data_IF_042208489559
#
_entry.id   IF_042208489559
#
_cell.length_a   1.000
_cell.length_b   1.000
_cell.length_c   1.000
_cell.angle_alpha   90.00
_cell.angle_beta   90.00
_cell.angle_gamma   90.00
#
_symmetry.space_group_name_H-M   'P 1'
#
loop_
_entity.id
_entity.type
_entity.pdbx_description
1 polymer ?
#
# COMPACT_ATOMS: atom_id res chain seq x y z
N UNK A 1 41.91 -25.31 50.61
CA UNK A 1 41.06 -23.80 50.94
C UNK A 1 41.58 -22.45 50.16
N UNK A 2 40.69 -21.96 49.70
CA UNK A 2 40.43 -20.36 49.05
C UNK A 2 39.20 -20.47 47.97
N UNK A 3 38.30 -20.12 48.50
CA UNK A 3 37.09 -19.20 48.73
C UNK A 3 36.96 -18.81 47.51
N UNK A 4 35.75 -18.97 46.95
CA UNK A 4 34.60 -18.76 45.85
C UNK A 4 34.06 -17.32 46.28
N UNK A 5 34.45 -16.28 45.23
CA UNK A 5 33.82 -15.07 45.18
C UNK A 5 32.57 -15.38 44.07
N UNK A 6 31.78 -15.07 44.42
CA UNK A 6 30.19 -14.79 43.26
C UNK A 6 30.04 -12.89 43.11
N UNK A 7 29.99 -12.53 42.23
CA UNK A 7 29.84 -11.37 42.02
C UNK A 7 28.22 -11.32 41.35
N UNK A 8 27.76 -10.69 41.72
CA UNK A 8 26.13 -10.49 41.54
C UNK A 8 26.29 -8.82 40.78
N UNK A 9 25.68 -9.53 39.34
CA UNK A 9 25.40 -7.81 38.84
C UNK A 9 24.16 -7.64 38.65
N UNK A 10 23.58 -6.41 39.19
CA UNK A 10 22.19 -5.67 40.03
C UNK A 10 21.88 -5.61 38.33
N UNK A 11 20.89 -5.84 38.06
CA UNK A 11 19.85 -5.52 37.02
C UNK A 11 18.64 -4.22 37.74
N UNK A 12 18.94 -3.02 37.44
CA UNK A 12 18.32 -2.00 37.55
C UNK A 12 16.91 -2.07 36.72
N UNK A 13 15.89 -2.41 37.05
CA UNK A 13 14.67 -2.52 36.00
C UNK A 13 14.11 -0.70 37.04
N UNK A 14 14.27 0.22 35.93
CA UNK A 14 13.09 1.25 36.35
C UNK A 14 11.93 0.83 35.39
N UNK A 15 10.84 0.81 36.13
CA UNK A 15 9.05 0.96 36.30
C UNK A 15 8.83 1.99 36.34
N UNK A 16 8.79 2.29 35.17
CA UNK A 16 7.94 3.77 34.94
C UNK A 16 5.69 3.29 35.41
N UNK A 17 5.96 3.50 36.67
CA UNK A 17 4.14 3.65 37.12
C UNK A 17 3.45 4.86 36.65
N UNK A 18 3.01 4.51 35.79
CA UNK A 18 1.32 5.89 35.47
C UNK A 18 0.00 5.69 36.08
N UNK A 19 0.55 6.17 37.19
CA UNK A 19 -0.89 5.91 38.11
C UNK A 19 -2.57 6.30 37.13
N UNK A 20 -3.20 6.34 36.68
CA UNK A 20 -4.32 6.67 36.07
C UNK A 20 -5.54 6.12 37.03
N UNK A 21 -6.16 7.49 37.78
CA UNK A 21 -7.18 7.62 39.34
C UNK A 21 -8.58 7.33 38.15
N UNK A 22 -9.35 5.92 38.98
CA UNK A 22 -10.65 5.81 38.34
C UNK A 22 -11.62 6.30 39.67
N UNK A 23 -12.37 7.53 38.89
CA UNK A 23 -13.47 7.90 39.47
C UNK A 23 -14.16 7.27 38.91
N UNK A 24 -14.94 6.11 40.45
CA UNK A 24 -16.52 5.62 40.23
C UNK A 24 -17.17 6.37 40.36
N UNK A 25 -17.98 5.99 39.19
CA UNK A 25 -19.42 6.53 39.50
C UNK A 25 -20.71 5.32 38.60
N UNK A 26 -21.13 4.78 39.79
CA UNK A 26 -21.99 3.61 39.45
C UNK A 26 -23.76 4.33 39.59
N UNK A 27 -24.23 4.03 38.01
CA UNK A 27 -26.15 3.91 38.22
C UNK A 27 -26.14 3.06 37.13
N UNK A 28 -27.39 2.01 37.73
CA UNK A 28 -27.73 1.02 36.53
C UNK A 28 -29.10 1.42 36.06
N UNK A 29 -29.11 1.14 35.01
CA UNK A 29 -30.37 0.60 34.45
C UNK A 29 -30.53 0.19 33.06
N UNK A 30 -31.41 -0.70 32.97
CA UNK A 30 -32.09 -1.54 32.09
C UNK A 30 -32.40 -1.13 30.72
N UNK A 31 -32.06 -2.22 29.88
CA UNK A 31 -32.95 -2.51 28.52
C UNK A 31 -33.75 -1.09 28.24
N UNK A 32 -33.69 -1.05 26.66
CA UNK A 32 -34.83 -1.54 25.44
C UNK A 32 -34.43 -1.40 24.48
N UNK A 33 -34.58 -2.37 23.22
CA UNK A 33 -34.50 -1.98 21.75
C UNK A 33 -35.30 -0.89 21.62
N UNK A 34 -34.35 -0.28 20.73
CA UNK A 34 -34.74 -0.01 19.15
C UNK A 34 -33.85 0.56 18.21
N UNK A 35 -34.26 0.08 17.24
CA UNK A 35 -33.39 0.68 15.88
C UNK A 35 -33.53 2.11 15.74
N UNK A 36 -32.43 2.68 14.87
CA UNK A 36 -32.52 3.72 14.39
C UNK A 36 -30.62 4.25 14.22
N UNK A 37 -30.94 4.43 12.43
CA UNK A 37 -29.74 4.92 11.35
C UNK A 37 -29.86 6.35 12.18
N UNK A 38 -28.93 6.97 12.57
CA UNK A 38 -28.47 8.30 12.15
C UNK A 38 -26.91 8.36 11.71
N UNK A 39 -26.53 8.73 10.56
CA UNK A 39 -25.61 8.98 9.94
C UNK A 39 -24.99 10.36 11.14
N UNK A 40 -23.60 10.17 11.25
CA UNK A 40 -22.75 10.64 11.78
C UNK A 40 -21.64 11.31 11.02
N UNK A 41 -22.27 12.33 10.25
CA UNK A 41 -21.54 13.46 9.87
C UNK A 41 -20.27 14.29 10.67
N UNK A 42 -18.86 13.77 10.74
CA UNK A 42 -17.66 14.52 11.55
C UNK A 42 -17.12 15.33 10.06
N UNK A 43 -16.91 16.43 9.86
CA UNK A 43 -16.89 17.64 9.40
C UNK A 43 -15.70 18.08 9.98
N UNK A 44 -14.60 17.11 9.30
CA UNK A 44 -13.31 18.38 9.61
C UNK A 44 -12.65 19.38 8.47
N UNK A 45 -13.70 20.33 8.70
CA UNK A 45 -13.31 21.33 8.19
C UNK A 45 -12.10 22.41 8.40
N UNK A 46 -10.72 22.27 7.14
CA UNK A 46 -9.78 23.32 6.99
C UNK A 46 -10.75 24.16 6.99
N UNK A 47 -10.71 25.40 6.99
CA UNK A 47 -11.32 27.10 6.37
C UNK A 47 -9.61 27.44 5.43
N UNK A 48 -10.11 27.32 4.28
CA UNK A 48 -9.36 28.13 3.32
C UNK A 48 -9.83 29.06 2.80
N UNK A 49 -9.61 30.47 3.16
CA UNK A 49 -10.34 31.60 2.64
C UNK A 49 -9.89 32.13 1.42
N UNK A 50 -10.79 32.42 0.70
CA UNK A 50 -11.28 32.87 -0.70
C UNK A 50 -11.40 34.26 -0.34
N UNK A 51 -10.30 34.96 -1.16
CA UNK A 51 -10.73 36.46 -1.52
C UNK A 51 -10.79 36.42 -2.78
N UNK A 52 -11.88 36.95 -3.05
CA UNK A 52 -12.35 37.34 -4.31
C UNK A 52 -12.37 38.29 -4.92
N UNK A 53 -11.74 38.55 -6.21
CA UNK A 53 -11.38 39.78 -6.96
C UNK A 53 -12.10 39.60 -8.51
N UNK A 54 -13.46 39.87 -8.67
CA UNK A 54 -13.81 40.32 -9.96
C UNK A 54 -12.95 41.12 -10.96
N UNK A 55 -12.61 40.79 -11.92
CA UNK A 55 -13.24 42.61 -12.76
C UNK A 55 -13.33 42.32 -13.97
N UNK A 56 -14.05 42.58 -14.63
CA UNK A 56 -14.82 42.21 -16.21
C UNK A 56 -13.93 43.08 -17.15
N UNK A 57 -13.78 42.85 -18.17
CA UNK A 57 -13.94 43.64 -19.48
C UNK A 57 -13.87 42.75 -20.64
N UNK A 58 -14.97 42.80 -20.99
CA UNK A 58 -15.23 42.48 -22.88
C UNK A 58 -14.71 43.20 -23.97
N UNK A 59 -14.28 41.95 -25.00
CA UNK A 59 -14.42 42.63 -26.44
C UNK A 59 -13.95 41.75 -27.16
N UNK A 60 -14.76 41.66 -27.82
CA UNK A 60 -15.30 40.81 -29.02
C UNK A 60 -14.00 41.40 -30.71
N UNK A 61 -14.26 40.71 -31.80
CA UNK A 61 -13.22 40.59 -32.16
C UNK A 61 -13.01 41.03 -33.71
N UNK A 62 -12.13 41.62 -34.61
CA UNK A 62 -12.64 41.16 -35.80
C UNK A 62 -11.49 40.35 -36.51
N UNK A 63 -12.39 39.93 -37.91
CA UNK A 63 -11.87 38.74 -38.96
C UNK A 63 -10.94 38.99 -39.95
N UNK A 64 -10.45 38.39 -40.44
CA UNK A 64 -10.09 38.34 -42.27
C UNK A 64 -8.41 38.19 -41.96
N UNK A 65 -7.57 37.63 -42.61
CA UNK A 65 -7.66 37.48 -44.58
C UNK A 65 -6.11 36.46 -45.04
N UNK A 66 -7.17 35.02 -45.41
CA UNK A 66 -5.50 34.10 -45.80
C UNK A 66 -4.60 35.40 -47.29
N UNK A 67 -3.77 34.80 -47.38
CA UNK A 67 -3.47 33.61 -48.58
C UNK A 67 -2.22 32.95 -48.57
N UNK A 68 -2.79 31.87 -48.78
CA UNK A 68 -2.00 30.83 -49.48
C UNK A 68 -0.31 31.00 -49.96
N UNK A 69 0.25 30.22 -50.06
CA UNK A 69 1.83 29.46 -50.82
C UNK A 69 2.07 28.51 -49.98
N UNK A 70 2.31 27.40 -51.63
CA UNK A 70 2.58 25.87 -51.52
C UNK A 70 3.84 25.26 -50.70
N UNK A 71 4.19 24.30 -50.85
CA UNK A 71 4.88 23.33 -51.02
C UNK A 71 6.28 23.31 -50.11
N UNK A 72 5.80 21.95 -49.59
CA UNK A 72 7.13 20.92 -49.73
C UNK A 72 6.84 19.64 -49.36
N UNK A 73 6.50 18.26 -49.88
CA UNK A 73 6.25 17.00 -49.38
C UNK A 73 7.79 16.53 -48.76
N UNK A 74 7.75 16.48 -47.41
CA UNK A 74 8.46 15.46 -46.73
C UNK A 74 7.93 14.38 -46.01
N UNK A 75 7.57 13.51 -46.71
CA UNK A 75 6.62 12.18 -45.89
C UNK A 75 7.71 11.51 -45.11
N UNK A 76 8.20 11.85 -43.92
CA UNK A 76 8.64 10.78 -43.05
C UNK A 76 7.31 9.47 -42.69
N UNK A 77 7.75 8.40 -43.15
CA UNK A 77 7.29 6.77 -43.08
C UNK A 77 7.52 7.13 -41.24
N UNK A 78 6.55 7.52 -40.26
CA UNK A 78 6.40 6.96 -38.89
C UNK A 78 6.48 5.22 -39.23
N UNK A 79 7.70 4.71 -38.61
CA UNK A 79 7.63 2.94 -38.69
C UNK A 79 6.44 2.84 -37.55
N UNK A 80 5.49 2.50 -38.54
CA UNK A 80 4.77 1.92 -37.24
C UNK A 80 5.06 0.73 -36.58
N UNK A 81 5.44 1.39 -35.07
CA UNK A 81 5.35 0.27 -34.05
C UNK A 81 4.55 -0.68 -33.63
N UNK A 82 4.69 -1.71 -33.82
CA UNK A 82 3.27 -3.07 -33.60
C UNK A 82 2.84 -2.20 -32.11
N UNK A 83 1.83 -1.50 -32.15
CA UNK A 83 1.09 -1.78 -31.01
C UNK A 83 0.36 -2.67 -30.14
N UNK A 84 1.03 -2.77 -28.96
CA UNK A 84 1.30 -4.25 -28.29
C UNK A 84 -0.45 -4.36 -27.99
N UNK A 85 -0.66 -5.48 -28.27
CA UNK A 85 -1.94 -6.46 -28.09
C UNK A 85 -2.53 -5.91 -26.71
N UNK A 86 -3.97 -5.42 -26.83
CA UNK A 86 -5.21 -4.79 -26.23
C UNK A 86 -5.71 -5.89 -24.99
N UNK A 87 -4.67 -5.82 -23.83
CA UNK A 87 -5.18 -7.16 -22.75
C UNK A 87 -5.92 -6.21 -22.06
N UNK A 88 -7.51 -6.86 -21.75
CA UNK A 88 -7.94 -6.24 -20.89
C UNK A 88 -8.24 -6.45 -19.69
N UNK A 89 -7.98 -5.79 -18.85
CA UNK A 89 -7.44 -5.83 -17.06
C UNK A 89 -8.05 -6.52 -16.22
N UNK A 90 -7.18 -7.19 -15.68
CA UNK A 90 -7.72 -8.54 -14.40
C UNK A 90 -8.58 -8.01 -13.71
N UNK A 91 -9.24 -9.12 -13.68
CA UNK A 91 -10.62 -8.77 -12.14
C UNK A 91 -10.11 -9.03 -10.60
N UNK A 92 -10.26 -8.39 -9.80
CA UNK A 92 -10.09 -8.52 -8.75
C UNK A 92 -10.93 -9.08 -7.67
N UNK A 93 -12.04 -9.75 -8.52
CA UNK A 93 -13.15 -10.15 -7.16
C UNK A 93 -12.43 -11.72 -6.69
N UNK A 94 -11.43 -12.59 -7.30
CA UNK A 94 -10.67 -13.48 -6.66
C UNK A 94 -9.30 -13.18 -6.06
N UNK A 95 -9.01 -11.97 -5.30
CA UNK A 95 -7.76 -11.45 -5.13
C UNK A 95 -8.09 -11.09 -3.44
N UNK A 96 -7.10 -11.59 -2.91
CA UNK A 96 -6.98 -10.99 -1.38
C UNK A 96 -5.68 -10.13 -1.45
N UNK A 97 -5.27 -8.93 -0.97
CA UNK A 97 -4.64 -8.15 -0.79
C UNK A 97 -4.22 -8.46 0.95
N UNK A 98 -2.62 -8.52 1.13
CA UNK A 98 -1.95 -8.70 2.83
C UNK A 98 -1.08 -7.62 2.74
N UNK A 99 -1.18 -6.67 3.67
CA UNK A 99 -0.40 -5.59 3.51
C UNK A 99 -0.71 -4.19 5.29
N UNK A 100 0.48 -3.95 5.11
CA UNK A 100 -0.02 -2.92 6.13
C UNK A 100 -0.84 -1.51 5.96
N UNK A 101 -0.10 -0.32 6.47
CA UNK A 101 -1.09 1.12 5.98
C UNK A 101 -1.53 1.58 4.51
N UNK A 102 -0.17 0.73 3.76
CA UNK A 102 -0.91 1.18 2.52
C UNK A 102 -1.86 0.54 1.72
N UNK A 103 -1.47 -0.31 2.13
CA UNK A 103 -2.98 -1.42 1.86
C UNK A 103 -4.32 -1.50 2.32
N UNK A 104 -4.10 -1.12 3.29
CA UNK A 104 -5.19 0.01 4.14
C UNK A 104 -6.24 0.99 3.09
N UNK A 105 -5.07 2.00 2.38
CA UNK A 105 -5.33 3.39 2.18
C UNK A 105 -5.62 2.62 0.33
N UNK A 106 -5.42 0.99 0.13
CA UNK A 106 -5.97 0.76 -1.37
C UNK A 106 -7.01 0.24 -1.13
N UNK A 107 -7.41 -0.63 0.00
CA UNK A 107 -8.66 -1.22 0.44
C UNK A 107 -9.95 0.48 0.33
N UNK A 108 -9.44 1.73 0.68
CA UNK A 108 -10.18 2.60 1.40
C UNK A 108 -10.79 3.13 -0.29
N UNK A 109 -9.19 3.51 -1.02
CA UNK A 109 -9.79 4.23 -2.06
C UNK A 109 -9.32 3.77 -3.91
N UNK A 110 -8.49 2.35 -3.89
CA UNK A 110 -8.22 1.91 -4.86
C UNK A 110 -9.51 1.21 -5.82
N UNK A 111 -10.75 1.08 -5.45
CA UNK A 111 -11.96 0.77 -6.14
C UNK A 111 -11.91 -0.91 -6.77
N UNK A 112 -11.02 -1.49 -6.34
CA UNK A 112 -10.99 -2.99 -6.36
C UNK A 112 -12.13 -3.67 -6.01
N UNK A 113 -13.29 -3.69 -6.76
CA UNK A 113 -14.74 -4.40 -6.64
C UNK A 113 -14.33 -5.83 -6.18
N UNK A 114 -14.84 -6.42 -5.25
CA UNK A 114 -14.72 -7.76 -4.95
C UNK A 114 -13.47 -8.08 -4.58
N UNK A 115 -12.40 -7.70 -4.35
CA UNK A 115 -11.16 -7.80 -3.69
C UNK A 115 -11.33 -8.12 -1.88
N UNK A 116 -10.90 -8.92 -1.23
CA UNK A 116 -10.82 -9.29 0.48
C UNK A 116 -9.54 -8.55 0.69
N UNK A 117 -9.24 -7.72 1.83
CA UNK A 117 -7.97 -7.21 2.07
C UNK A 117 -7.65 -7.86 3.68
N UNK A 118 -6.41 -8.29 3.81
CA UNK A 118 -6.18 -8.52 5.28
C UNK A 118 -4.92 -7.50 6.19
N UNK A 119 -4.97 -6.37 6.12
CA UNK A 119 -4.59 -5.23 6.03
C UNK A 119 -4.45 -4.10 7.94
N UNK A 120 -3.56 -4.05 8.01
CA UNK A 120 -4.10 -3.19 9.64
C UNK A 120 -2.66 -2.34 9.40
N UNK A 121 -3.21 -1.05 9.92
CA UNK A 121 -1.91 -0.21 10.11
C UNK A 121 -0.85 -0.76 11.22
N UNK A 122 0.52 -0.53 10.58
CA UNK A 122 1.29 -1.03 11.33
C UNK A 122 1.60 -2.42 11.20
N UNK A 123 0.93 -3.16 10.46
CA UNK A 123 1.48 -4.62 10.27
C UNK A 123 3.04 -5.35 9.76
N UNK A 124 3.15 -5.88 10.05
CA UNK A 124 4.55 -6.61 9.80
C UNK A 124 4.49 -8.13 9.86
N UNK A 125 5.84 -8.48 9.07
CA UNK A 125 5.64 -10.23 8.89
C UNK A 125 6.13 -10.86 10.00
N UNK A 126 6.46 -10.06 11.44
CA UNK A 126 6.93 -10.45 12.55
C UNK A 126 5.65 -10.94 13.40
N UNK A 127 4.40 -10.15 12.87
CA UNK A 127 3.00 -9.91 13.93
C UNK A 127 1.91 -10.72 13.32
N UNK A 128 1.81 -10.79 11.91
CA UNK A 128 1.10 -10.93 11.03
C UNK A 128 -0.17 -12.23 11.35
N UNK A 129 0.46 -13.10 11.20
CA UNK A 129 0.17 -14.72 11.58
C UNK A 129 -0.68 -14.63 12.80
N UNK A 130 -0.74 -13.93 13.95
CA UNK A 130 -1.11 -13.65 15.16
C UNK A 130 -2.07 -12.73 15.28
N UNK A 131 -2.29 -12.11 14.35
CA UNK A 131 -3.16 -10.56 14.30
C UNK A 131 -4.25 -10.74 13.53
N UNK A 132 -5.20 -10.74 14.40
CA UNK A 132 -6.92 -11.11 14.09
C UNK A 132 -7.15 -9.65 13.53
N UNK A 133 -8.08 -9.41 12.27
CA UNK A 133 -7.87 -8.38 11.30
C UNK A 133 -9.65 -8.55 11.09
N UNK A 134 -10.37 -7.53 10.78
CA UNK A 134 -11.93 -7.57 10.56
C UNK A 134 -11.71 -6.68 8.93
N UNK A 135 -12.37 -8.33 8.15
CA UNK A 135 -11.52 -8.19 6.41
C UNK A 135 -13.78 -8.04 6.37
N UNK A 136 -13.89 -7.66 5.26
CA UNK A 136 -15.08 -7.17 4.57
C UNK A 136 -15.83 -8.21 4.23
N UNK A 137 -16.83 -8.69 4.49
CA UNK A 137 -17.67 -9.41 4.36
C UNK A 137 -17.04 -11.43 4.75
N UNK A 138 -16.26 -11.01 6.01
CA UNK A 138 -15.78 -12.22 6.52
C UNK A 138 -15.82 -12.06 7.81
N UNK A 139 -15.64 -11.20 8.52
CA UNK A 139 -15.53 -10.56 9.81
C UNK A 139 -13.89 -10.74 10.62
N UNK A 140 -13.94 -10.68 11.55
CA UNK A 140 -12.53 -10.54 12.48
C UNK A 140 -12.10 -11.87 12.57
N UNK A 141 -10.93 -12.02 11.71
CA UNK A 141 -10.19 -13.10 11.40
C UNK A 141 -8.72 -13.36 11.53
N UNK A 142 -8.08 -14.59 11.69
CA UNK A 142 -6.55 -14.72 11.35
C UNK A 142 -6.17 -14.83 10.11
N UNK A 143 -5.42 -14.31 9.61
CA UNK A 143 -5.12 -15.08 8.68
C UNK A 143 -4.69 -16.23 7.91
N UNK A 144 -4.66 -16.99 8.61
CA UNK A 144 -5.27 -18.83 8.84
C UNK A 144 -6.49 -19.14 8.56
N UNK A 145 -7.01 -18.71 9.38
CA UNK A 145 -8.38 -18.75 9.58
C UNK A 145 -9.38 -18.02 8.23
N UNK A 146 -8.68 -17.31 7.23
CA UNK A 146 -9.37 -16.25 6.46
C UNK A 146 -8.31 -17.03 5.27
N UNK A 147 -7.55 -17.93 4.89
CA UNK A 147 -6.83 -18.91 4.16
C UNK A 147 -7.43 -20.09 4.01
N UNK A 148 -7.69 -20.57 4.83
CA UNK A 148 -8.59 -21.79 5.38
C UNK A 148 -9.26 -22.07 4.39
N UNK A 149 -10.76 -21.05 5.08
CA UNK A 149 -12.34 -20.75 4.62
C UNK A 149 -12.30 -19.99 3.26
N UNK A 150 -11.37 -19.74 2.31
CA UNK A 150 -11.46 -18.83 1.39
C UNK A 150 -10.30 -19.45 0.73
N UNK A 151 -10.46 -19.66 -0.91
CA UNK A 151 -9.48 -19.87 -1.83
C UNK A 151 -9.93 -18.64 -2.63
N UNK A 152 -8.53 -18.09 -3.21
CA UNK A 152 -8.11 -16.71 -3.91
C UNK A 152 -7.88 -17.27 -4.96
N UNK A 153 -7.80 -16.61 -6.41
CA UNK A 153 -6.68 -17.18 -7.81
C UNK A 153 -5.77 -16.03 -7.78
N UNK A 154 -5.31 -15.36 -6.65
CA UNK A 154 -4.25 -13.76 -7.07
C UNK A 154 -4.68 -13.35 -5.31
N UNK A 155 -2.82 -13.73 -4.94
CA UNK A 155 -2.66 -12.94 -3.83
C UNK A 155 -1.42 -11.74 -3.83
N UNK A 156 -1.52 -10.47 -3.38
CA UNK A 156 -0.89 -9.75 -3.56
C UNK A 156 -0.13 -9.22 -1.72
N UNK A 157 0.71 -9.00 -1.48
CA UNK A 157 1.67 -8.93 -0.32
C UNK A 157 2.42 -8.23 -0.67
N UNK A 158 1.91 -6.88 0.67
CA UNK A 158 3.41 -5.29 0.79
C UNK A 158 3.45 -5.77 1.88
N UNK A 159 4.33 -5.72 2.36
CA UNK A 159 4.99 -5.54 3.99
C UNK A 159 6.68 -5.51 3.42
N UNK A 160 7.29 -4.82 4.73
CA UNK A 160 8.81 -4.91 5.37
C UNK A 160 9.23 -3.70 5.75
N UNK A 161 8.15 -2.29 4.94
CA UNK A 161 9.00 -1.11 5.84
C UNK A 161 8.74 -0.85 7.04
N UNK A 162 8.00 -1.36 7.43
CA UNK A 162 7.42 -1.13 9.33
C UNK A 162 8.60 -1.99 10.36
N UNK A 163 9.12 -2.68 9.65
CA UNK A 163 10.38 -4.05 9.92
C UNK A 163 11.94 -3.05 9.75
N UNK A 164 12.25 -2.05 8.87
CA UNK A 164 13.43 -1.75 8.40
C UNK A 164 14.30 -1.28 9.58
N UNK A 165 14.40 -1.27 11.00
CA UNK A 165 14.61 -1.10 12.16
C UNK A 165 14.92 -2.37 12.90
N UNK A 166 14.73 -3.20 12.42
CA UNK A 166 14.91 -4.84 12.83
C UNK A 166 16.11 -5.51 12.20
N UNK A 167 16.91 -6.71 12.38
CA UNK A 167 17.64 -7.35 11.60
C UNK A 167 17.31 -7.52 10.45
N UNK A 168 18.14 -6.91 9.60
CA UNK A 168 18.03 -7.18 8.27
C UNK A 168 17.44 -8.81 7.81
N UNK A 169 18.51 -9.60 8.18
CA UNK A 169 17.68 -11.06 7.81
C UNK A 169 16.79 -11.67 8.03
N UNK A 170 16.89 -11.47 9.07
CA UNK A 170 15.56 -11.50 10.24
C UNK A 170 14.39 -11.05 9.67
N UNK A 171 14.49 -10.22 8.90
CA UNK A 171 13.09 -9.55 8.13
C UNK A 171 12.89 -10.80 6.50
N UNK A 172 14.14 -10.80 6.22
CA UNK A 172 14.03 -11.70 4.95
C UNK A 172 13.39 -12.99 5.19
N UNK A 173 13.98 -13.54 6.43
CA UNK A 173 13.54 -14.58 6.60
C UNK A 173 12.06 -14.81 7.35
N UNK A 174 11.46 -14.44 7.57
CA UNK A 174 10.02 -13.91 8.28
C UNK A 174 9.48 -13.85 7.11
N UNK A 175 9.49 -13.25 6.01
CA UNK A 175 8.99 -12.55 4.84
C UNK A 175 8.85 -14.26 3.72
N UNK A 176 9.94 -15.02 3.76
CA UNK A 176 9.92 -16.25 3.53
C UNK A 176 8.83 -17.54 3.53
N UNK A 177 8.96 -17.00 5.32
CA UNK A 177 7.78 -17.73 6.29
C UNK A 177 6.57 -17.55 6.26
N UNK A 178 5.94 -16.62 5.78
CA UNK A 178 5.42 -16.06 5.09
C UNK A 178 4.87 -16.81 3.67
N UNK A 179 5.69 -16.18 2.51
CA UNK A 179 5.52 -16.89 1.08
C UNK A 179 5.22 -18.32 1.02
N UNK A 180 5.90 -19.35 2.10
CA UNK A 180 5.81 -20.42 2.50
C UNK A 180 4.41 -21.15 2.94
N UNK A 181 3.78 -20.12 4.13
CA UNK A 181 2.60 -20.29 4.42
C UNK A 181 1.52 -19.98 3.72
N UNK A 182 1.34 -18.99 3.12
CA UNK A 182 0.59 -18.41 1.89
C UNK A 182 0.65 -19.59 0.93
N UNK A 183 1.59 -19.70 0.14
CA UNK A 183 1.71 -21.29 -0.75
C UNK A 183 0.78 -22.20 -0.34
N UNK A 184 1.11 -22.86 1.03
CA UNK A 184 1.13 -24.07 1.82
C UNK A 184 -0.73 -24.02 1.65
N UNK A 185 -0.98 -23.00 1.96
CA UNK A 185 -2.55 -22.74 1.69
C UNK A 185 -3.41 -22.29 0.83
N UNK A 186 -2.78 -21.86 -0.14
CA UNK A 186 -3.60 -21.36 -1.38
C UNK A 186 -2.11 -21.98 -2.72
N UNK A 187 -2.19 -23.25 -3.09
CA UNK A 187 -0.97 -23.31 -3.86
C UNK A 187 -1.62 -23.55 -5.07
N UNK A 188 -2.48 -23.34 -5.82
CA UNK A 188 -3.27 -22.68 -7.23
C UNK A 188 -2.94 -21.05 -7.18
N UNK A 189 -3.25 -20.59 -6.61
CA UNK A 189 -3.21 -18.86 -6.54
C UNK A 189 -1.54 -18.18 -7.14
N UNK A 190 -1.76 -17.50 -7.94
CA UNK A 190 -1.10 -16.65 -8.37
C UNK A 190 -0.70 -15.35 -6.99
N UNK A 191 0.93 -15.64 -6.43
CA UNK A 191 0.84 -14.39 -5.49
C UNK A 191 1.79 -13.46 -6.34
N UNK A 192 1.62 -12.27 -5.99
CA UNK A 192 2.36 -10.99 -6.61
C UNK A 192 2.94 -10.30 -5.19
N UNK A 193 4.13 -10.88 -5.55
CA UNK A 193 4.87 -9.64 -4.03
C UNK A 193 4.89 -8.11 -4.62
N UNK A 194 4.54 -7.15 -3.88
CA UNK A 194 4.50 -5.86 -4.72
C UNK A 194 5.72 -5.19 -3.77
N UNK A 195 6.73 -4.44 -4.50
CA UNK A 195 7.62 -3.80 -3.65
C UNK A 195 7.38 -2.73 -3.04
N UNK A 196 7.87 -2.41 -1.86
CA UNK A 196 7.57 -1.08 -0.88
C UNK A 196 7.55 0.45 -1.28
N UNK A 197 6.83 0.82 -1.63
CA UNK A 197 6.70 2.25 -2.20
C UNK A 197 7.80 3.09 -1.52
N UNK A 198 8.53 3.82 -2.31
CA UNK A 198 9.62 4.68 -1.72
C UNK A 198 8.52 5.60 -0.69
N UNK A 199 9.84 6.19 -0.19
CA UNK A 199 9.37 7.58 0.79
C UNK A 199 9.69 8.72 -0.07
N UNK A 200 9.35 10.20 0.40
CA UNK A 200 9.39 11.21 0.09
C UNK A 200 11.55 11.30 -0.01
N UNK A 201 12.25 12.33 -0.50
CA UNK A 201 13.78 12.61 -0.41
C UNK A 201 13.72 13.11 1.33
N UNK A 202 12.82 14.03 1.46
CA UNK A 202 12.95 14.76 3.07
C UNK A 202 12.61 13.14 4.24
N UNK A 203 11.78 12.55 4.21
CA UNK A 203 11.78 11.63 5.23
C UNK A 203 12.99 10.51 4.76
N UNK A 204 13.59 10.51 3.46
CA UNK A 204 14.38 9.21 3.55
C UNK A 204 15.83 10.04 4.07
N UNK A 205 15.71 10.93 3.75
CA UNK A 205 17.19 12.21 4.26
C UNK A 205 17.14 11.74 6.07
N UNK A 206 16.02 12.29 6.55
CA UNK A 206 16.05 12.40 8.28
C UNK A 206 15.59 10.97 8.44
N UNK A 207 14.93 9.78 8.66
CA UNK A 207 14.85 8.71 9.09
C UNK A 207 16.06 7.85 8.87
N UNK A 208 16.54 7.16 10.15
CA UNK A 208 17.63 6.26 10.00
C UNK A 208 17.47 4.89 9.49
N UNK A 209 16.21 4.32 9.52
CA UNK A 209 15.49 2.83 9.33
C UNK A 209 15.00 3.07 8.16
N UNK A 210 13.64 3.88 8.28
CA UNK A 210 12.75 3.82 7.10
C UNK A 210 13.07 5.04 5.98
N UNK A 211 13.85 4.60 5.24
CA UNK A 211 15.05 5.60 3.66
C UNK A 211 14.97 4.87 2.46
N UNK A 212 14.93 5.06 1.58
CA UNK A 212 14.69 5.15 0.38
C UNK A 212 16.32 3.62 0.04
N UNK A 213 17.16 3.79 0.24
CA UNK A 213 18.23 3.11 0.24
C UNK A 213 17.70 1.76 0.77
N UNK A 214 17.02 1.95 2.08
CA UNK A 214 16.74 0.37 3.02
C UNK A 214 15.94 -0.25 1.88
N UNK A 215 14.51 0.65 1.63
CA UNK A 215 13.34 0.23 0.94
C UNK A 215 13.92 -0.45 -0.61
N UNK A 216 15.10 0.37 -1.06
CA UNK A 216 15.71 -0.28 -2.60
C UNK A 216 16.14 -1.66 -1.90
N UNK A 217 17.17 -1.87 -0.84
CA UNK A 217 17.70 -3.29 -0.24
C UNK A 217 16.34 -4.23 -0.05
N UNK A 218 15.30 -4.05 0.66
CA UNK A 218 14.38 -4.65 0.72
C UNK A 218 14.38 -5.06 -0.96
N UNK A 219 13.29 -4.15 -1.21
CA UNK A 219 12.94 -4.60 -2.50
C UNK A 219 13.46 -6.06 -3.46
N UNK A 220 14.70 -5.45 -3.65
CA UNK A 220 15.59 -6.06 -4.05
C UNK A 220 16.13 -7.67 -3.65
N UNK A 221 15.70 -7.69 -1.98
CA UNK A 221 15.68 -8.76 -1.80
C UNK A 221 14.80 -9.93 -1.74
N UNK A 222 13.07 -9.05 -1.91
CA UNK A 222 12.20 -9.59 -2.31
C UNK A 222 11.70 -10.99 -3.56
N UNK A 223 12.36 -8.88 -4.55
CA UNK A 223 12.24 -9.49 -6.13
C UNK A 223 13.25 -10.80 -6.29
N UNK A 224 13.66 -11.52 -5.66
CA UNK A 224 14.25 -12.66 -6.06
C UNK A 224 13.48 -13.97 -5.30
N UNK A 225 12.45 -13.77 -4.78
CA UNK A 225 11.49 -14.54 -4.58
C UNK A 225 10.25 -14.91 -5.48
N UNK A 226 10.39 -14.51 -6.07
CA UNK A 226 9.85 -14.59 -7.93
C UNK A 226 10.27 -15.27 -8.47
N UNK A 227 9.57 -16.65 -8.49
CA UNK A 227 9.87 -17.85 -9.67
C UNK A 227 9.15 -17.69 -11.16
N UNK A 228 8.84 -16.83 -11.65
CA UNK A 228 7.79 -16.38 -12.50
C UNK A 228 7.14 -17.39 -13.17
N UNK A 229 6.33 -18.61 -12.50
CA UNK A 229 5.39 -19.65 -11.97
C UNK A 229 4.39 -18.95 -11.29
N UNK A 230 4.20 -19.35 -10.13
CA UNK A 230 3.38 -18.82 -9.04
C UNK A 230 3.67 -17.89 -8.49
N UNK A 231 4.93 -17.65 -7.96
CA UNK A 231 5.14 -16.47 -7.17
C UNK A 231 6.14 -15.20 -7.89
N UNK A 232 5.07 -13.82 -8.52
CA UNK A 232 5.57 -12.61 -9.48
C UNK A 232 6.15 -11.52 -8.42
N UNK A 233 7.12 -10.53 -8.89
CA UNK A 233 7.19 -9.34 -8.23
C UNK A 233 6.91 -8.35 -9.53
N UNK A 234 5.92 -7.50 -8.73
CA UNK A 234 5.63 -5.80 -9.57
C UNK A 234 6.12 -4.94 -8.61
N UNK A 235 5.77 -3.77 -9.54
CA UNK A 235 6.94 -2.25 -8.67
C UNK A 235 6.35 -1.19 -9.57
N UNK A 236 5.20 -0.61 -8.28
CA UNK A 236 5.05 0.38 -8.82
C UNK A 236 5.07 2.00 -8.24
N UNK A 237 6.64 1.92 -7.92
CA UNK A 237 7.57 3.21 -7.65
C UNK A 237 7.21 3.80 -8.85
N UNK A 238 7.79 3.45 -10.11
CA UNK A 238 7.52 4.07 -11.35
C UNK A 238 6.74 5.01 -11.52
N UNK A 239 5.40 4.78 -11.13
CA UNK A 239 4.03 5.89 -10.59
C UNK A 239 3.90 6.55 -10.11
N UNK A 240 4.39 6.85 -9.13
CA UNK A 240 4.41 7.85 -7.98
C UNK A 240 5.93 8.51 -7.61
N UNK A 241 7.32 7.39 -8.29
CA UNK A 241 8.55 8.44 -7.62
C UNK A 241 8.75 9.96 -8.72
N UNK A 242 9.33 10.52 -8.17
CA UNK A 242 9.88 12.11 -9.35
C UNK A 242 11.39 11.38 -9.78
N UNK A 243 11.45 12.24 -10.67
CA UNK A 243 13.03 11.89 -11.75
C UNK A 243 14.51 11.55 -11.47
N UNK A 244 14.28 11.56 -9.18
CA UNK A 244 15.28 11.06 -8.67
C UNK A 244 15.07 9.91 -7.76
N UNK A 245 14.04 9.25 -7.90
CA UNK A 245 13.95 8.32 -7.40
C UNK A 245 13.02 8.35 -6.14
N UNK A 246 12.61 9.40 -5.83
CA UNK A 246 11.84 9.54 -3.96
C UNK A 246 10.31 9.71 -4.56
N UNK A 247 9.29 8.80 -3.41
CA UNK A 247 8.08 9.58 -3.78
C UNK A 247 7.97 11.17 -4.08
N UNK A 248 7.10 11.48 -5.05
CA UNK A 248 6.62 12.88 -5.36
C UNK A 248 6.33 13.90 -4.29
N UNK A 249 7.01 14.73 -4.03
CA UNK A 249 5.87 15.56 -3.11
C UNK A 249 4.60 16.22 -3.40
N UNK A 250 4.25 16.02 -4.59
CA UNK A 250 2.71 16.27 -4.50
C UNK A 250 2.04 15.43 -5.12
N UNK A 251 2.59 13.99 -4.90
CA UNK A 251 1.66 12.72 -4.16
C UNK A 251 1.33 12.62 -2.83
N UNK A 252 2.26 12.94 -1.69
CA UNK A 252 1.84 12.58 -0.54
C UNK A 252 1.98 13.97 0.57
N UNK A 253 1.28 13.89 1.47
CA UNK A 253 1.10 14.46 2.41
C UNK A 253 2.18 14.88 4.19
N UNK A 254 2.32 13.11 4.20
CA UNK A 254 3.27 12.87 5.11
C UNK A 254 4.59 12.14 4.85
N UNK A 255 5.16 12.60 3.66
CA UNK A 255 6.35 11.84 2.78
C UNK A 255 6.05 10.64 3.11
N UNK A 256 4.63 10.15 3.49
CA UNK A 256 4.87 7.74 2.93
C UNK A 256 4.06 7.77 2.25
N UNK A 257 2.57 8.13 2.94
CA UNK A 257 1.53 7.58 1.91
C UNK A 257 1.12 8.47 0.92
N UNK A 258 0.37 7.93 -0.01
CA UNK A 258 -0.08 8.34 -1.08
C UNK A 258 -1.53 9.33 -0.90
N UNK A 259 -1.68 10.41 -1.31
CA UNK A 259 -3.49 11.23 -1.11
C UNK A 259 -4.07 10.02 -2.24
N UNK A 260 -5.40 10.14 -1.55
CA UNK A 260 -6.46 8.86 -1.96
C UNK A 260 -6.35 8.84 -3.60
N UNK A 261 -6.94 9.76 -4.02
CA UNK A 261 -6.74 9.85 -5.99
C UNK A 261 -5.34 9.06 -6.58
N UNK A 262 -4.54 8.96 -5.57
CA UNK A 262 -3.09 8.37 -6.14
C UNK A 262 -3.55 6.62 -6.34
N UNK A 263 -4.33 5.91 -4.87
CA UNK A 263 -4.68 4.93 -4.49
C UNK A 263 -5.49 4.23 -6.02
N UNK A 264 -6.40 5.01 -6.71
CA UNK A 264 -7.64 4.49 -7.82
C UNK A 264 -6.16 4.43 -9.21
N UNK A 265 -5.12 5.38 -9.34
CA UNK A 265 -4.33 5.18 -10.07
C UNK A 265 -3.56 3.73 -9.84
N UNK A 266 -3.30 3.21 -8.76
CA UNK A 266 -2.73 2.12 -8.25
C UNK A 266 -3.21 0.98 -8.82
N UNK A 267 -4.61 0.76 -8.34
CA UNK A 267 -5.37 -0.02 -8.58
C UNK A 267 -5.56 -0.03 -10.44
N UNK A 268 -6.01 0.89 -10.73
CA UNK A 268 -5.82 0.23 -12.37
C UNK A 268 -4.73 0.21 -13.03
N UNK A 269 -3.41 0.16 -12.54
CA UNK A 269 -2.40 -0.03 -13.02
C UNK A 269 -2.15 -1.26 -12.20
N UNK A 270 -2.59 -2.15 -10.82
CA UNK A 270 -2.32 -3.16 -10.78
C UNK A 270 -3.34 -4.34 -11.53
N UNK A 271 -4.42 -3.82 -11.73
CA UNK A 271 -5.37 -5.24 -12.54
C UNK A 271 -4.50 -4.62 -14.24
N UNK A 272 -3.83 -4.07 -14.58
CA UNK A 272 -3.72 -4.07 -16.05
C UNK A 272 -2.21 -4.78 -15.84
N UNK A 273 -1.19 -4.83 -15.04
CA UNK A 273 0.27 -5.33 -14.92
C UNK A 273 -0.30 -7.00 -14.43
N UNK A 274 -0.78 -7.10 -13.84
CA UNK A 274 -1.88 -8.34 -13.38
C UNK A 274 -2.04 -9.08 -14.60
N UNK A 275 -3.02 -8.89 -15.72
CA UNK A 275 -3.33 -9.07 -16.86
C UNK A 275 -2.30 -9.71 -17.71
N UNK A 276 -1.23 -8.55 -17.76
CA UNK A 276 0.42 -9.05 -18.54
C UNK A 276 0.99 -9.68 -18.00
N UNK A 277 1.32 -10.12 -16.58
CA UNK A 277 1.82 -10.83 -16.14
C UNK A 277 1.29 -12.02 -16.21
N UNK A 278 -0.16 -12.57 -15.85
CA UNK A 278 -0.67 -13.49 -16.34
C UNK A 278 -0.74 -14.29 -17.59
N UNK A 279 -0.80 -13.46 -18.82
CA UNK A 279 -0.63 -13.71 -19.99
C UNK A 279 0.58 -14.08 -20.52
N UNK A 280 1.83 -13.58 -20.18
CA UNK A 280 3.51 -14.36 -19.97
C UNK A 280 3.44 -15.46 -19.65
N UNK A 281 2.39 -15.92 -18.64
CA UNK A 281 3.18 -17.12 -18.05
C UNK A 281 2.26 -17.90 -18.61
N UNK A 282 1.62 -17.66 -19.69
CA UNK A 282 0.82 -18.77 -20.77
C UNK A 282 1.11 -19.19 -22.25
N UNK A 283 2.45 -18.28 -22.03
CA UNK A 283 3.18 -18.27 -23.37
C UNK A 283 4.40 -19.03 -23.11
#
# INVERSE_FOLDING_TARGET
MKKTTLNILSFFVIAVLLVFSFASCKSSKQCDSSYNNETRNDNLSAEYNNETRNDNLSAEPPSSSTPSESSDNGTETETDKPEAPDIPPASMADALFIGDSRTVGMMEYAGLTGANYFCSIGMNVFNIKKNRVSVPSVGKVTLEELLSNKKYGKIYIMLGINELGYDFQSIINKYGDLLDFVNGKQPNAAIFIQANLHVSKKRSDSDKYINNKNIDRLNLELSKSANGKSTFYIDANPLFDDKDGNLSLDKTSDNAHLYARYYTEWGEWICKETAKVLKERQS
#
